data_IF_480039054592
#
_entry.id   IF_480039054592
#
_cell.length_a   1.000
_cell.length_b   1.000
_cell.length_c   1.000
_cell.angle_alpha   90.00
_cell.angle_beta   90.00
_cell.angle_gamma   90.00
#
_symmetry.space_group_name_H-M   'P 1'
#
loop_
_entity.id
_entity.type
_entity.pdbx_description
1 polymer ?
#
# COMPACT_ATOMS: atom_id res chain seq x y z
N UNK A 1 22.70 -18.14 9.31
CA UNK A 1 22.38 -16.74 9.58
C UNK A 1 22.36 -15.95 8.82
N UNK A 2 22.64 -16.48 7.58
CA UNK A 2 22.49 -15.36 6.01
C UNK A 2 20.61 -14.94 5.92
N UNK A 3 20.20 -16.23 5.61
CA UNK A 3 18.68 -16.29 5.49
C UNK A 3 17.44 -15.46 6.15
N UNK A 4 18.31 -15.28 7.53
CA UNK A 4 17.49 -14.73 8.38
C UNK A 4 17.47 -12.79 7.95
N UNK A 5 18.62 -12.28 8.11
CA UNK A 5 18.53 -11.00 7.81
C UNK A 5 18.09 -10.27 6.52
N UNK A 6 18.22 -11.25 5.34
CA UNK A 6 17.33 -11.12 4.15
C UNK A 6 16.06 -10.95 4.35
N UNK A 7 15.12 -12.22 4.77
CA UNK A 7 13.77 -12.15 4.85
C UNK A 7 13.75 -10.72 5.76
N UNK A 8 13.92 -10.38 7.06
CA UNK A 8 14.21 -9.49 7.80
C UNK A 8 13.84 -7.87 6.86
N UNK A 9 15.20 -7.25 6.06
CA UNK A 9 14.84 -6.54 5.15
C UNK A 9 13.97 -6.07 4.48
N UNK A 10 13.26 -7.46 4.01
CA UNK A 10 12.38 -7.44 2.49
C UNK A 10 10.73 -7.19 4.14
N UNK A 11 10.78 -7.81 4.84
CA UNK A 11 9.65 -7.26 5.44
C UNK A 11 9.96 -6.06 6.10
N UNK A 12 10.83 -5.49 6.16
CA UNK A 12 11.23 -4.21 7.20
C UNK A 12 10.62 -3.19 6.21
N UNK A 13 10.91 -3.41 4.60
CA UNK A 13 10.98 -2.27 3.42
C UNK A 13 9.00 -2.42 2.93
N UNK A 14 8.50 -3.77 3.19
CA UNK A 14 6.97 -3.76 3.27
C UNK A 14 6.52 -3.26 4.08
N UNK A 15 7.09 -3.40 4.93
CA UNK A 15 5.89 -2.59 6.94
C UNK A 15 6.03 -1.78 6.49
N UNK A 16 6.75 -0.99 5.80
CA UNK A 16 6.98 0.63 5.58
C UNK A 16 5.88 1.43 4.85
N UNK A 17 6.10 0.64 3.81
CA UNK A 17 5.09 0.73 2.34
C UNK A 17 3.68 0.49 2.99
N UNK A 18 3.59 -0.53 3.13
CA UNK A 18 1.71 -0.87 4.03
C UNK A 18 1.75 -0.29 5.21
N UNK A 19 2.38 0.66 6.13
CA UNK A 19 2.00 1.79 7.29
C UNK A 19 1.90 2.91 6.37
N UNK A 20 2.37 3.27 5.02
CA UNK A 20 2.55 4.28 4.16
C UNK A 20 0.91 4.43 3.95
N UNK A 21 0.74 3.73 3.31
CA UNK A 21 -0.63 3.61 2.35
C UNK A 21 -2.04 3.41 3.51
N UNK A 22 -1.39 2.48 5.08
CA UNK A 22 -2.64 2.01 5.65
C UNK A 22 -3.35 3.11 6.46
N UNK A 23 -2.08 4.53 6.66
CA UNK A 23 -2.27 6.02 6.89
C UNK A 23 -2.46 6.94 6.07
N UNK A 24 -2.65 6.70 4.48
CA UNK A 24 -3.24 6.88 3.44
C UNK A 24 -4.88 6.82 3.68
N UNK A 25 -4.95 5.65 3.71
CA UNK A 25 -6.22 4.69 3.90
C UNK A 25 -6.90 5.44 4.84
N UNK A 26 -6.74 5.50 6.10
CA UNK A 26 -7.02 5.81 7.44
C UNK A 26 -7.64 7.99 7.05
N UNK A 27 -6.90 7.77 6.83
CA UNK A 27 -6.67 9.57 6.39
C UNK A 27 -8.07 9.83 5.57
N UNK A 28 -8.08 9.09 4.44
CA UNK A 28 -8.82 9.21 3.61
C UNK A 28 -10.37 8.84 4.09
N UNK A 29 -10.62 7.80 5.07
CA UNK A 29 -11.24 7.11 5.50
C UNK A 29 -11.83 8.03 6.87
N UNK A 30 -11.52 8.66 7.48
CA UNK A 30 -11.56 10.08 8.71
C UNK A 30 -11.74 11.57 7.43
N UNK A 31 -12.00 11.35 6.44
CA UNK A 31 -12.12 12.34 6.04
C UNK A 31 -11.78 13.75 5.69
N UNK A 32 -9.89 13.31 5.65
CA UNK A 32 -8.85 14.19 6.17
C UNK A 32 -8.48 15.13 5.40
N UNK A 33 -8.59 16.63 5.79
CA UNK A 33 -8.02 17.83 5.13
C UNK A 33 -7.01 17.34 3.62
N UNK A 34 -7.01 17.23 2.31
CA UNK A 34 -6.18 17.45 1.67
C UNK A 34 -5.44 18.66 1.32
N UNK A 35 -5.62 19.87 1.81
CA UNK A 35 -5.24 21.25 2.08
C UNK A 35 -3.61 21.12 3.26
N UNK A 36 -4.02 20.29 4.11
CA UNK A 36 -3.35 19.81 5.16
C UNK A 36 -1.69 19.58 4.30
N UNK A 37 -0.75 20.08 4.63
CA UNK A 37 0.79 19.81 4.03
C UNK A 37 1.28 18.51 4.30
N UNK A 38 0.67 18.01 5.59
CA UNK A 38 0.88 16.50 5.74
C UNK A 38 0.27 15.96 5.38
N UNK A 39 -1.16 16.20 5.07
CA UNK A 39 -1.55 14.96 3.84
C UNK A 39 -1.53 15.01 2.96
N UNK A 40 -1.05 15.86 2.24
CA UNK A 40 -0.88 16.44 0.70
C UNK A 40 0.61 15.34 0.79
N UNK A 41 1.26 15.76 1.16
CA UNK A 41 2.65 15.29 1.18
C UNK A 41 2.05 13.02 0.99
N UNK A 42 1.84 12.98 2.07
CA UNK A 42 1.24 11.37 2.26
C UNK A 42 0.72 10.80 1.41
N UNK A 43 0.18 11.99 0.46
CA UNK A 43 -1.35 11.36 -0.65
C UNK A 43 -0.30 11.04 -1.63
N UNK A 44 0.77 12.31 -2.14
CA UNK A 44 1.83 12.22 -2.71
C UNK A 44 2.82 10.87 -2.77
N UNK A 45 3.35 10.75 -1.98
CA UNK A 45 3.85 9.63 -1.62
C UNK A 45 3.28 8.29 -1.37
N UNK A 46 2.53 8.43 -1.05
CA UNK A 46 1.58 7.08 -1.78
C UNK A 46 0.81 7.24 -2.57
N UNK A 47 0.59 7.60 -3.54
CA UNK A 47 0.13 8.31 -4.79
C UNK A 47 1.21 7.15 -5.73
N UNK A 48 2.38 7.30 -5.67
CA UNK A 48 3.60 6.68 -6.36
C UNK A 48 3.01 4.80 -6.36
N UNK A 49 2.92 4.50 -5.03
CA UNK A 49 2.97 3.15 -4.81
C UNK A 49 1.27 2.94 -5.46
N UNK A 50 0.17 3.41 -5.23
CA UNK A 50 -0.96 2.97 -5.90
C UNK A 50 -0.98 3.60 -6.98
N UNK A 51 -0.04 4.04 -7.94
CA UNK A 51 -0.72 4.83 -9.24
C UNK A 51 -0.58 3.35 -10.10
N UNK A 52 0.12 1.84 -10.49
CA UNK A 52 -0.39 1.15 -11.33
C UNK A 52 -2.15 -0.01 -10.94
N UNK A 53 -2.60 0.80 -9.62
CA UNK A 53 -4.16 0.01 -9.03
C UNK A 53 -4.95 1.49 -9.46
N UNK A 54 -4.65 2.12 -9.75
CA UNK A 54 -5.70 3.41 -10.18
C UNK A 54 -6.09 2.78 -11.16
N UNK A 55 -7.43 2.46 -11.36
CA UNK A 55 -8.42 2.28 -12.37
C UNK A 55 -9.34 0.78 -12.31
N UNK A 56 -8.47 -0.16 -11.65
CA UNK A 56 -8.97 -1.28 -11.35
C UNK A 56 -10.47 -1.72 -11.03
N UNK A 57 -10.97 -0.85 -10.07
CA UNK A 57 -12.32 -0.88 -9.99
C UNK A 57 -13.08 0.65 -10.49
N UNK A 58 -13.81 0.15 -11.46
CA UNK A 58 -14.76 1.37 -11.96
C UNK A 58 -15.26 2.09 -11.01
N UNK A 59 -15.11 3.52 -11.35
CA UNK A 59 -15.41 4.09 -9.60
C UNK A 59 -16.79 4.84 -9.67
N UNK A 60 -17.49 3.74 -9.05
CA UNK A 60 -19.04 3.32 -8.92
C UNK A 60 -19.94 4.45 -7.95
N UNK A 61 -18.81 5.73 -7.87
CA UNK A 61 -19.13 7.22 -7.37
C UNK A 61 -19.16 7.98 -8.14
N UNK A 62 -20.17 8.40 -8.20
CA UNK A 62 -20.96 9.57 -9.04
C UNK A 62 -19.97 10.86 -9.17
N UNK A 63 -19.84 11.46 -10.62
CA UNK A 63 -19.74 13.02 -10.79
C UNK A 63 -20.73 13.50 -9.86
N UNK A 64 -20.90 13.84 -8.69
CA UNK A 64 -21.66 14.80 -8.07
C UNK A 64 -21.30 14.76 -6.80
N UNK A 65 -21.25 15.83 -6.12
CA UNK A 65 -21.75 16.52 -4.92
C UNK A 65 -20.64 16.19 -4.03
N UNK A 66 -19.28 16.84 -3.34
CA UNK A 66 -18.95 17.56 -2.41
C UNK A 66 -19.14 16.56 -1.27
N UNK A 67 -18.20 15.75 -1.53
CA UNK A 67 -17.76 15.05 -0.29
C UNK A 67 -16.53 14.26 -0.86
N UNK A 68 -15.34 14.45 -1.15
CA UNK A 68 -14.03 13.60 -1.50
C UNK A 68 -13.69 12.94 -0.16
N UNK A 69 -14.71 12.01 0.68
CA UNK A 69 -14.33 11.08 1.16
C UNK A 69 -14.73 9.69 -0.04
N UNK A 70 -14.07 9.82 -0.87
CA UNK A 70 -13.97 8.38 -1.81
C UNK A 70 -13.01 7.08 -1.19
N UNK A 71 -13.88 6.27 -0.44
CA UNK A 71 -12.91 5.12 -0.74
C UNK A 71 -11.89 4.85 -1.38
N UNK A 72 -10.91 4.84 -2.09
CA UNK A 72 -9.88 4.50 -3.09
C UNK A 72 -9.80 3.07 -2.67
N UNK A 73 -10.48 2.06 -3.41
CA UNK A 73 -10.54 0.50 -3.41
C UNK A 73 -9.13 -0.06 -3.84
N UNK A 74 -8.67 1.10 -4.80
CA UNK A 74 -7.25 0.98 -5.58
C UNK A 74 -5.59 0.82 -4.21
N UNK A 75 -6.44 1.75 -2.91
CA UNK A 75 -5.69 1.83 -1.86
C UNK A 75 -5.43 0.50 -1.35
N UNK A 76 -6.50 0.11 -0.97
CA UNK A 76 -6.86 -1.70 -0.38
C UNK A 76 -6.64 -2.65 -1.13
N UNK A 77 -6.46 -2.92 -2.44
CA UNK A 77 -5.60 -3.62 -3.27
C UNK A 77 -4.39 -3.27 -3.55
N UNK A 78 -3.77 -2.45 -3.52
CA UNK A 78 -2.34 -2.02 -3.22
C UNK A 78 -1.31 -2.64 -2.36
N UNK A 79 -2.39 -2.37 -0.48
CA UNK A 79 -1.96 -3.38 0.17
C UNK A 79 -2.11 -4.68 0.00
N UNK A 80 -2.83 -5.14 -0.23
CA UNK A 80 -3.00 -6.57 -0.73
C UNK A 80 -2.04 -7.07 -1.43
N UNK A 81 -1.97 -6.93 -2.62
CA UNK A 81 -1.08 -6.87 -3.62
C UNK A 81 0.40 -6.58 -2.97
N UNK A 82 0.45 -5.80 -2.22
CA UNK A 82 2.28 -5.93 -1.79
C UNK A 82 2.53 -6.60 -0.40
N UNK A 83 1.55 -7.15 0.38
CA UNK A 83 1.08 -7.85 1.14
C UNK A 83 1.50 -9.75 0.37
N UNK A 84 1.02 -9.57 -0.63
CA UNK A 84 1.26 -11.25 -1.51
C UNK A 84 2.45 -10.96 -1.80
N UNK A 85 2.95 -10.19 -2.58
CA UNK A 85 4.57 -10.04 -3.16
C UNK A 85 5.62 -10.27 -2.10
N UNK A 86 5.36 -9.99 -1.18
CA UNK A 86 6.49 -9.89 -0.04
C UNK A 86 6.36 -11.31 0.51
N UNK A 87 5.22 -11.87 0.86
CA UNK A 87 4.92 -13.39 1.56
C UNK A 87 5.62 -14.06 0.32
N UNK A 88 5.59 -13.60 -1.15
CA UNK A 88 5.82 -14.90 -2.17
C UNK A 88 7.20 -14.62 -2.47
N UNK A 89 7.88 -13.35 -2.35
CA UNK A 89 9.20 -13.57 -2.38
C UNK A 89 10.37 -14.29 -1.06
N UNK A 90 8.82 -14.09 0.05
CA UNK A 90 10.29 -15.27 1.14
C UNK A 90 10.07 -16.41 1.24
N UNK A 91 8.99 -16.89 0.24
CA UNK A 91 8.24 -18.37 0.10
C UNK A 91 9.54 -18.85 -0.63
N UNK A 92 10.00 -18.10 -2.02
CA UNK A 92 10.65 -18.50 -3.12
C UNK A 92 12.24 -18.61 -2.71
N UNK A 93 12.45 -17.66 -1.18
CA UNK A 93 13.72 -17.17 -1.03
C UNK A 93 13.83 -18.83 -0.06
N UNK A 94 12.62 -18.96 1.20
CA UNK A 94 12.60 -20.25 1.75
C UNK A 94 12.80 -21.75 0.90
N UNK A 95 12.09 -22.04 -0.17
CA UNK A 95 12.30 -23.00 -0.88
C UNK A 95 13.72 -23.11 -1.13
N UNK A 96 14.29 -22.37 -1.96
CA UNK A 96 15.41 -21.91 -2.49
C UNK A 96 16.49 -22.55 -1.36
N UNK A 97 16.58 -22.15 -0.28
CA UNK A 97 17.10 -21.88 0.90
C UNK A 97 17.45 -23.32 1.60
N UNK A 98 16.21 -24.20 1.64
CA UNK A 98 15.88 -24.95 2.35
C UNK A 98 16.50 -26.46 1.34
N UNK A 99 17.12 -26.20 0.30
CA UNK A 99 17.95 -27.03 -0.61
C UNK A 99 18.92 -27.29 -1.36
N UNK A 100 19.44 -26.59 0.35
CA UNK A 100 20.81 -27.05 -0.04
C UNK A 100 21.29 -27.17 1.54
#
# INVERSE_FOLDING_TARGET
MWFIKTKHSIYYILGLIEILLLFRFMFKLLGANPNNGFVSFLYSLAGIFISPFIGIFNSFISQGLVAKSILEPATLIAMIVYAVIAWGIVSLIRIKAKRW
#
